data_IF_487792032461
#
_entry.id   IF_487792032461
#
_cell.length_a   1.000
_cell.length_b   1.000
_cell.length_c   1.000
_cell.angle_alpha   90.00
_cell.angle_beta   90.00
_cell.angle_gamma   90.00
#
_symmetry.space_group_name_H-M   'P 1'
#
loop_
_entity.id
_entity.type
_entity.pdbx_description
1 polymer ?
#
# COMPACT_ATOMS: atom_id res chain seq x y z
N UNK A 1 -8.12 5.16 -9.40
CA UNK A 1 -9.05 5.02 -8.15
C UNK A 1 -10.02 4.13 -8.56
N UNK A 2 -11.00 4.22 -9.73
CA UNK A 2 -12.26 3.74 -9.52
C UNK A 2 -12.01 2.38 -9.67
N UNK A 3 -10.79 1.97 -10.12
CA UNK A 3 -10.57 -0.05 -9.60
C UNK A 3 -10.94 -0.46 -8.67
N UNK A 4 -9.74 0.47 -7.72
CA UNK A 4 -9.95 -0.16 -6.08
C UNK A 4 -11.30 -0.10 -5.47
N UNK A 5 -12.01 1.48 -6.00
CA UNK A 5 -13.40 1.08 -5.39
C UNK A 5 -14.19 0.27 -5.51
N UNK A 6 -14.03 -0.06 -6.86
CA UNK A 6 -15.48 -1.36 -7.22
C UNK A 6 -14.72 -2.47 -6.36
N UNK A 7 -13.26 -2.91 -6.14
CA UNK A 7 -12.66 -3.80 -5.49
C UNK A 7 -13.40 -4.31 -4.69
N UNK A 8 -13.36 -2.83 -3.75
CA UNK A 8 -13.77 -2.55 -1.82
C UNK A 8 -14.97 -2.88 -1.52
N UNK A 9 -15.06 -3.58 -0.41
CA UNK A 9 -16.48 -3.76 -0.07
C UNK A 9 -16.98 -2.35 1.15
N UNK A 10 -15.79 -2.04 1.46
CA UNK A 10 -15.71 -1.14 2.72
C UNK A 10 -14.92 -0.01 1.86
N UNK A 11 -15.33 1.34 2.40
CA UNK A 11 -14.22 2.69 1.87
C UNK A 11 -12.69 2.18 2.35
N UNK A 12 -12.00 2.74 0.95
CA UNK A 12 -10.50 2.70 1.59
C UNK A 12 -9.94 4.34 2.10
N UNK A 13 -9.32 3.69 3.15
CA UNK A 13 -8.52 5.08 3.97
C UNK A 13 -7.63 5.44 3.74
N UNK A 14 -6.46 5.00 2.77
CA UNK A 14 -5.20 4.87 2.59
C UNK A 14 -5.03 4.34 1.12
N UNK A 15 -4.45 5.28 0.10
CA UNK A 15 -3.90 4.45 -0.92
C UNK A 15 -2.33 5.35 -1.17
N UNK A 16 -1.38 4.60 -1.38
CA UNK A 16 0.33 5.00 -1.73
C UNK A 16 0.44 3.77 -2.67
N UNK A 17 1.34 4.74 -3.56
CA UNK A 17 2.42 4.07 -4.72
C UNK A 17 4.06 4.04 -4.29
N UNK A 18 4.75 3.22 -3.91
CA UNK A 18 6.00 3.37 -3.87
C UNK A 18 6.33 2.93 -4.56
N UNK A 19 7.77 3.45 -5.04
CA UNK A 19 8.91 2.88 -5.94
C UNK A 19 10.72 3.12 -5.55
N UNK A 20 11.78 2.62 -6.29
CA UNK A 20 12.66 2.81 -5.35
C UNK A 20 13.47 4.05 -4.92
N UNK A 21 12.68 4.95 -5.20
CA UNK A 21 12.88 6.70 -5.11
C UNK A 21 11.69 7.24 -4.91
N UNK A 22 10.72 6.88 -4.75
CA UNK A 22 9.41 7.84 -4.76
C UNK A 22 8.05 7.35 -3.85
N UNK A 23 7.48 7.99 -3.02
CA UNK A 23 6.57 7.88 -2.24
C UNK A 23 5.62 8.46 -2.40
N UNK A 24 4.50 8.42 -3.24
CA UNK A 24 3.17 8.66 -4.12
C UNK A 24 2.15 8.68 -3.41
N UNK A 25 1.43 9.69 -2.50
CA UNK A 25 0.58 9.31 -1.72
C UNK A 25 -0.77 9.48 -2.53
N UNK A 26 -1.72 8.82 -3.01
CA UNK A 26 -3.43 9.52 -3.75
C UNK A 26 -4.31 9.46 -2.95
N UNK A 27 -4.38 9.47 -1.42
CA UNK A 27 -5.59 9.16 -0.97
C UNK A 27 -5.53 8.97 0.39
N UNK A 28 -6.04 9.94 1.03
CA UNK A 28 -6.31 10.12 2.75
C UNK A 28 -7.96 10.05 3.22
N UNK A 29 -8.43 9.38 3.67
CA UNK A 29 -9.91 9.15 3.51
C UNK A 29 -9.87 10.23 5.11
N UNK A 30 -11.33 11.38 5.09
CA UNK A 30 -11.69 12.05 6.19
C UNK A 30 -11.91 10.85 7.21
N UNK A 31 -12.36 9.46 7.36
CA UNK A 31 -12.15 8.83 8.31
C UNK A 31 -10.72 8.59 8.99
N UNK A 32 -10.18 8.22 8.47
CA UNK A 32 -8.42 8.08 8.84
C UNK A 32 -7.95 9.22 9.04
N UNK A 33 -7.92 10.46 8.44
CA UNK A 33 -7.94 11.58 9.09
C UNK A 33 -8.24 12.23 10.71
N UNK A 34 -9.20 11.65 10.54
CA UNK A 34 -10.01 11.98 12.09
C UNK A 34 -9.94 11.21 12.75
N UNK A 35 -9.23 9.90 12.85
CA UNK A 35 -8.63 8.92 13.93
C UNK A 35 -7.52 9.35 14.41
N UNK A 36 -6.72 10.11 13.72
CA UNK A 36 -5.66 11.44 14.69
C UNK A 36 -5.57 12.76 15.46
N UNK A 37 -5.23 13.18 16.77
CA UNK A 37 -5.91 14.03 17.57
C UNK A 37 -5.34 15.01 16.12
N UNK A 38 -3.95 14.94 15.19
CA UNK A 38 -3.74 16.28 14.69
C UNK A 38 -3.20 15.93 14.03
N UNK A 39 -3.08 16.79 12.13
CA UNK A 39 -2.58 16.35 10.71
C UNK A 39 -1.01 16.09 10.96
N UNK A 40 -0.27 16.49 12.04
CA UNK A 40 1.23 16.28 12.22
C UNK A 40 1.29 14.71 12.71
N UNK A 41 0.55 14.37 13.61
CA UNK A 41 0.25 12.66 14.19
C UNK A 41 0.26 11.87 12.70
N UNK A 42 -0.56 12.19 12.06
CA UNK A 42 -1.16 11.71 10.57
C UNK A 42 0.07 11.42 9.85
N UNK A 43 0.90 13.13 9.15
CA UNK A 43 1.47 13.22 8.61
C UNK A 43 3.22 12.07 9.03
N UNK A 44 3.56 11.83 10.45
CA UNK A 44 4.58 11.48 11.12
C UNK A 44 4.13 10.06 10.96
N UNK A 45 2.65 9.28 11.06
CA UNK A 45 2.70 7.92 10.37
C UNK A 45 2.80 7.41 9.34
N UNK A 46 2.49 8.19 7.80
CA UNK A 46 2.83 8.48 6.91
C UNK A 46 3.98 8.65 6.66
N UNK A 47 4.58 9.38 7.19
CA UNK A 47 6.28 9.13 6.91
C UNK A 47 7.27 8.03 7.78
N UNK A 48 6.74 7.73 8.76
CA UNK A 48 7.40 6.22 9.19
C UNK A 48 7.00 5.13 8.23
N UNK A 49 5.55 5.41 7.75
CA UNK A 49 5.81 3.97 6.50
C UNK A 49 5.79 4.41 5.53
N UNK A 50 6.44 5.07 4.85
CA UNK A 50 7.00 5.80 3.79
C UNK A 50 8.10 5.45 3.72
N UNK A 51 8.78 5.49 5.24
CA UNK A 51 10.73 5.12 5.33
C UNK A 51 10.39 3.40 5.29
N UNK A 52 9.39 3.04 6.28
CA UNK A 52 9.25 1.33 6.39
C UNK A 52 9.60 0.89 5.08
N UNK A 53 8.66 1.38 4.35
CA UNK A 53 8.48 0.79 2.76
C UNK A 53 9.53 0.66 2.16
N UNK A 54 10.31 2.29 2.02
CA UNK A 54 11.41 2.32 1.26
C UNK A 54 12.94 1.23 1.69
N UNK A 55 12.69 1.11 3.11
CA UNK A 55 13.59 -0.34 3.62
C UNK A 55 13.11 -1.75 2.56
N UNK A 56 11.94 -1.74 2.92
CA UNK A 56 11.41 -3.44 2.62
C UNK A 56 11.82 -3.12 0.86
N UNK A 57 11.24 -2.23 0.22
CA UNK A 57 11.61 -1.80 -1.42
C UNK A 57 13.34 -2.28 -1.70
N UNK A 58 13.96 -1.75 -1.05
CA UNK A 58 15.38 -1.68 -1.22
C UNK A 58 16.08 -2.99 -0.75
N UNK A 59 15.49 -3.89 -0.33
CA UNK A 59 15.56 -5.07 0.75
C UNK A 59 15.61 -5.89 -0.30
N UNK A 60 13.83 -5.69 -0.76
CA UNK A 60 13.41 -6.93 -2.21
C UNK A 60 14.25 -6.41 -3.58
N UNK A 61 14.90 -5.48 -3.78
CA UNK A 61 15.08 -4.78 -5.24
C UNK A 61 16.33 -5.41 -4.97
N UNK A 62 16.90 -5.25 -3.77
CA UNK A 62 18.54 -5.98 -3.76
C UNK A 62 19.24 -7.42 -3.85
N UNK A 63 17.86 -8.08 -3.86
CA UNK A 63 17.52 -9.64 -3.60
C UNK A 63 16.69 -10.20 -4.93
N UNK A 64 15.87 -9.05 -5.53
CA UNK A 64 15.67 -9.48 -6.99
C UNK A 64 16.27 -9.78 -8.52
N UNK A 65 17.66 -8.91 -8.08
CA UNK A 65 18.96 -9.23 -9.20
C UNK A 65 19.17 -10.17 -9.08
N UNK A 66 19.36 -11.36 -8.48
CA UNK A 66 19.67 -12.81 -8.06
C UNK A 66 18.53 -14.25 -9.08
N UNK A 67 17.30 -13.41 -9.30
CA UNK A 67 16.57 -14.02 -9.97
C UNK A 67 15.24 -13.53 -11.00
N UNK A 68 15.18 -14.11 -11.80
CA UNK A 68 14.62 -13.15 -13.35
C UNK A 68 12.63 -13.33 -12.97
N UNK A 69 12.20 -12.74 -11.71
CA UNK A 69 11.02 -12.43 -11.43
C UNK A 69 10.15 -10.86 -11.68
N UNK A 70 10.29 -10.30 -13.23
CA UNK A 70 9.68 -8.94 -13.49
C UNK A 70 8.06 -9.17 -13.14
N UNK A 71 7.75 -10.64 -13.48
CA UNK A 71 6.37 -10.88 -13.37
C UNK A 71 5.25 -11.32 -12.15
N UNK A 72 6.32 -11.49 -10.87
CA UNK A 72 5.58 -12.09 -9.61
C UNK A 72 5.17 -10.84 -8.94
N UNK A 73 4.18 -11.24 -8.52
CA UNK A 73 3.37 -10.69 -7.47
C UNK A 73 3.82 -11.33 -5.63
N UNK A 74 4.21 -10.26 -5.01
CA UNK A 74 3.96 -10.51 -4.06
C UNK A 74 2.96 -9.83 -2.96
N UNK A 75 2.31 -10.12 -1.62
CA UNK A 75 1.40 -9.44 -1.00
C UNK A 75 1.55 -9.93 0.12
N UNK A 76 1.60 -8.70 1.11
CA UNK A 76 2.07 -8.85 2.61
C UNK A 76 0.86 -8.16 3.03
N UNK A 77 0.29 -8.85 4.42
CA UNK A 77 -0.67 -7.95 4.96
C UNK A 77 -0.60 -7.65 6.27
N UNK A 78 -0.90 -7.01 7.14
CA UNK A 78 -0.44 -6.15 8.75
C UNK A 78 -1.49 -5.76 9.03
N UNK A 79 -0.85 -5.34 10.24
CA UNK A 79 -2.30 -4.16 10.90
C UNK A 79 -1.18 -2.91 10.83
N UNK A 80 -2.31 -1.71 11.14
CA UNK A 80 -1.57 0.07 11.40
C UNK A 80 -2.81 0.46 12.02
N UNK A 81 -2.26 1.13 13.29
CA UNK A 81 -3.83 1.64 14.39
C UNK A 81 -5.01 0.80 13.82
N UNK A 82 -5.13 -0.60 14.49
CA UNK A 82 -5.93 -0.95 14.11
C UNK A 82 -7.07 -1.62 13.15
N UNK A 83 -6.32 -1.14 11.60
CA UNK A 83 -7.05 -1.30 10.43
C UNK A 83 -6.09 -2.24 9.63
N UNK A 84 -6.24 -3.12 8.61
CA UNK A 84 -5.69 -3.61 7.78
C UNK A 84 -4.92 -2.87 6.72
N UNK A 85 -3.67 -3.59 6.99
CA UNK A 85 -2.31 -2.55 5.97
C UNK A 85 -2.42 -3.81 4.63
N UNK A 86 -2.52 -3.74 3.63
CA UNK A 86 -2.34 -4.65 2.70
C UNK A 86 -0.93 -3.48 1.73
N UNK A 87 0.22 -4.87 1.19
CA UNK A 87 1.34 -3.84 0.46
C UNK A 87 1.40 -5.71 -0.44
N UNK A 88 1.16 -4.67 -1.54
CA UNK A 88 1.26 -5.33 -3.20
C UNK A 88 2.51 -4.75 -3.78
N UNK A 89 3.96 -6.08 -4.01
CA UNK A 89 4.41 -5.78 -4.59
C UNK A 89 4.41 -6.32 -6.29
N UNK A 90 4.74 -5.60 -7.43
CA UNK A 90 4.97 -6.18 -8.42
C UNK A 90 6.37 -5.27 -9.09
N UNK A 91 7.27 -6.14 -9.02
CA UNK A 91 8.81 -5.40 -9.75
C UNK A 91 9.25 -4.79 -8.99
N UNK A 92 9.41 -3.57 -9.86
CA UNK A 92 9.58 -2.33 -9.44
C UNK A 92 8.92 -1.02 -8.42
N UNK A 93 7.92 -1.86 -8.27
CA UNK A 93 6.65 -0.79 -7.88
C UNK A 93 5.87 -1.70 -6.85
N UNK A 94 5.34 -0.78 -5.85
CA UNK A 94 4.31 -1.39 -4.78
C UNK A 94 3.19 -0.60 -4.64
N UNK A 95 2.68 -1.14 -4.17
CA UNK A 95 1.22 -0.12 -3.69
C UNK A 95 0.81 -0.42 -2.09
N UNK A 96 0.93 0.44 -1.30
CA UNK A 96 -0.32 0.61 0.03
C UNK A 96 -1.33 0.56 0.18
N UNK A 97 -2.02 -0.09 0.82
CA UNK A 97 -3.69 0.00 1.20
C UNK A 97 -3.79 -0.04 2.12
N UNK A 98 -4.60 1.14 3.07
CA UNK A 98 -5.10 1.18 4.98
C UNK A 98 -6.44 0.75 4.33
N UNK A 99 -7.34 -0.32 5.02
CA UNK A 99 -8.53 -0.60 4.68
C UNK A 99 -9.45 -1.07 5.73
N UNK A 100 -10.39 -1.32 5.90
CA UNK A 100 -11.34 -1.84 7.12
C UNK A 100 -10.74 -3.42 7.26
N UNK A 101 -10.52 -3.73 8.28
CA UNK A 101 -10.26 -4.83 9.32
C UNK A 101 -10.67 -6.18 8.60
N UNK A 102 -12.51 -6.31 8.02
CA UNK A 102 -12.84 -7.09 7.62
C UNK A 102 -13.20 -7.20 5.94
N UNK A 103 -12.21 -6.25 5.45
CA UNK A 103 -11.96 -6.41 3.87
C UNK A 103 -11.57 -7.61 3.72
N UNK A 104 -11.91 -7.87 2.28
CA UNK A 104 -11.25 -8.86 1.71
C UNK A 104 -10.26 -8.33 0.61
N UNK A 105 -8.97 -9.42 0.89
CA UNK A 105 -7.86 -8.90 0.42
C UNK A 105 -7.58 -9.41 -0.98
N UNK A 106 -8.17 -10.74 -1.63
CA UNK A 106 -7.91 -10.66 -2.73
C UNK A 106 -8.18 -9.97 -4.02
N UNK A 107 -9.78 -9.11 -4.01
CA UNK A 107 -10.42 -8.72 -5.00
C UNK A 107 -9.09 -7.20 -4.90
N UNK A 108 -8.91 -6.86 -3.72
CA UNK A 108 -7.91 -5.38 -3.73
C UNK A 108 -6.46 -6.18 -4.52
N UNK A 109 -5.89 -7.11 -3.99
CA UNK A 109 -4.44 -7.44 -4.50
C UNK A 109 -4.80 -7.44 -5.79
N UNK A 110 -5.54 -7.67 -6.32
CA UNK A 110 -5.87 -8.32 -8.48
C UNK A 110 -6.39 -6.44 -8.71
N UNK A 111 -6.65 -5.76 -8.06
CA UNK A 111 -7.24 -5.03 -8.25
C UNK A 111 -5.56 -3.32 -8.46
N UNK A 112 -4.79 -4.00 -7.41
CA UNK A 112 -3.85 -3.40 -7.41
C UNK A 112 -2.80 -3.76 -8.22
N UNK A 113 -2.92 -4.84 -8.41
CA UNK A 113 -1.95 -5.37 -9.69
C UNK A 113 -2.14 -4.86 -11.22
N UNK A 114 -3.72 -4.67 -11.62
CA UNK A 114 -3.80 -4.27 -12.98
C UNK A 114 -3.40 -3.02 -12.68
N UNK A 115 -3.52 -2.05 -11.77
CA UNK A 115 -3.01 -1.13 -11.52
C UNK A 115 -1.69 -0.53 -11.75
N UNK A 116 -0.86 -1.30 -11.64
CA UNK A 116 0.47 -1.62 -11.31
C UNK A 116 0.79 -2.38 -12.89
N UNK A 117 -0.02 -2.44 -13.34
CA UNK A 117 0.54 -2.49 -14.89
C UNK A 117 0.95 -3.92 -15.16
N UNK A 118 0.04 -5.09 -14.42
CA UNK A 118 0.22 -6.24 -14.55
C UNK A 118 -1.28 -7.00 -14.82
#
# INVERSE_FOLDING_TARGET
>A
METLRRAADEPIDLVAVYGATSFDLFHVSDALSASYDDRASLVATISDLAEEMREEFVRHGLFAGLRPTQKQVEYKSGRLDGRKLLQVYCGGRGMVLLVHPDQREEPLVRAAMELLGV
#
